data_IF_243893024929
#
_entry.id   IF_243893024929
#
_cell.length_a   1.000
_cell.length_b   1.000
_cell.length_c   1.000
_cell.angle_alpha   90.00
_cell.angle_beta   90.00
_cell.angle_gamma   90.00
#
_symmetry.space_group_name_H-M   'P 1'
#
loop_
_entity.id
_entity.type
_entity.pdbx_description
1 polymer ?
#
# COMPACT_ATOMS: atom_id res chain seq x y z
N UNK A 1 -1.75 -0.35 11.12
CA UNK A 1 -1.17 0.01 10.10
C UNK A 1 0.25 -0.92 10.24
N UNK A 2 0.82 -1.41 9.26
CA UNK A 2 1.94 -2.44 9.51
C UNK A 2 2.89 -1.70 8.48
N UNK A 3 4.19 -0.95 8.54
CA UNK A 3 5.33 -1.04 7.96
C UNK A 3 6.22 -2.19 7.65
N UNK A 4 6.54 -2.91 6.60
CA UNK A 4 7.43 -3.89 6.04
C UNK A 4 8.77 -2.83 6.66
N UNK A 5 9.48 -3.83 6.86
CA UNK A 5 10.71 -3.87 7.41
C UNK A 5 12.02 -5.26 6.46
N UNK A 6 11.20 -5.94 5.64
CA UNK A 6 11.37 -6.86 5.45
C UNK A 6 10.81 -7.18 3.58
N UNK A 7 11.80 -7.59 2.76
CA UNK A 7 11.28 -7.59 1.04
C UNK A 7 10.46 -8.62 0.72
N UNK A 8 9.34 -8.46 1.66
CA UNK A 8 8.46 -10.25 1.94
C UNK A 8 6.72 -9.78 1.98
N UNK A 9 6.34 -8.21 1.00
CA UNK A 9 4.59 -8.56 0.59
C UNK A 9 4.34 -9.61 0.07
N UNK A 10 4.99 -10.05 -0.74
CA UNK A 10 4.29 -11.82 -0.97
C UNK A 10 3.89 -12.93 -0.24
N UNK A 11 4.49 -12.69 1.43
CA UNK A 11 4.05 -13.14 2.17
C UNK A 11 3.10 -12.93 3.34
N UNK A 12 3.63 -11.30 3.22
CA UNK A 12 1.69 -10.48 3.62
C UNK A 12 0.46 -10.98 2.45
N UNK A 13 0.66 -10.71 1.53
CA UNK A 13 -0.71 -10.76 0.91
C UNK A 13 -1.11 -12.30 0.79
N UNK A 14 -0.47 -13.32 0.56
CA UNK A 14 -0.30 -14.83 0.64
C UNK A 14 -1.77 -15.21 2.00
N UNK A 15 -0.61 -14.46 3.41
CA UNK A 15 -1.34 -14.59 4.70
C UNK A 15 -2.32 -14.07 5.19
N UNK A 16 -3.25 -13.06 4.30
CA UNK A 16 -3.81 -12.11 4.71
C UNK A 16 -5.21 -12.21 3.66
N UNK A 17 -6.57 -12.68 3.81
CA UNK A 17 -7.50 -12.35 2.42
C UNK A 17 -7.05 -11.28 2.23
N UNK A 18 -7.63 -9.60 2.52
CA UNK A 18 -7.82 -8.69 1.83
C UNK A 18 -6.51 -7.58 2.74
N UNK A 19 -5.79 -7.22 1.66
CA UNK A 19 -4.39 -6.17 2.19
C UNK A 19 -4.86 -5.14 0.88
N UNK A 20 -4.26 -4.00 1.69
CA UNK A 20 -4.31 -2.68 1.27
C UNK A 20 -2.76 -2.04 1.33
N UNK A 21 -2.09 -1.54 0.31
CA UNK A 21 -0.66 -1.40 0.41
C UNK A 21 -0.45 -0.28 -0.24
N UNK A 22 0.38 0.89 0.76
CA UNK A 22 0.57 2.04 0.01
C UNK A 22 2.19 2.00 -0.67
N UNK A 23 2.11 2.05 -1.87
CA UNK A 23 4.00 1.84 -1.83
C UNK A 23 4.64 3.70 -1.70
N UNK A 24 5.76 3.47 -1.39
CA UNK A 24 5.95 4.77 -0.88
C UNK A 24 7.94 4.84 -0.87
N UNK A 25 8.13 6.02 -0.45
CA UNK A 25 10.00 6.23 -0.61
C UNK A 25 10.29 7.26 0.36
N UNK A 26 11.17 7.24 0.84
CA UNK A 26 11.83 8.39 2.16
C UNK A 26 11.65 9.83 1.57
N UNK A 27 12.24 9.74 0.04
CA UNK A 27 12.31 11.13 -0.69
C UNK A 27 10.54 11.71 -1.23
N UNK A 28 9.72 10.97 -1.05
CA UNK A 28 8.37 11.65 -1.24
C UNK A 28 7.40 12.03 -0.40
N UNK A 29 7.56 13.26 -1.06
CA UNK A 29 6.66 14.62 -0.11
C UNK A 29 5.17 13.96 -0.16
N UNK A 30 4.89 13.61 -1.58
CA UNK A 30 3.83 13.03 -1.31
C UNK A 30 2.90 12.12 -0.40
N UNK A 31 3.74 11.14 -0.36
CA UNK A 31 4.11 9.73 0.40
C UNK A 31 3.72 10.24 2.02
N UNK A 32 4.70 11.09 2.06
CA UNK A 32 4.50 11.45 3.69
C UNK A 32 3.37 12.16 3.68
N UNK A 33 2.79 12.85 3.29
CA UNK A 33 1.56 13.92 3.08
C UNK A 33 0.45 12.65 3.80
N UNK A 34 0.57 11.52 2.26
CA UNK A 34 -0.87 10.26 2.66
C UNK A 34 -0.48 9.33 3.53
N UNK A 35 0.66 9.46 4.00
CA UNK A 35 0.57 8.20 5.30
C UNK A 35 -0.11 8.44 6.15
N UNK A 36 -0.63 9.54 6.58
CA UNK A 36 -0.95 9.50 8.05
C UNK A 36 -2.72 9.76 7.33
N UNK A 37 -3.11 9.53 6.24
CA UNK A 37 -4.44 9.78 5.39
C UNK A 37 -4.91 8.27 5.62
N UNK A 38 -3.29 7.88 4.88
CA UNK A 38 -4.02 6.06 5.01
C UNK A 38 -3.86 5.29 6.29
N UNK A 39 -3.24 6.11 7.54
CA UNK A 39 -3.52 5.37 8.45
C UNK A 39 -5.00 5.55 9.49
N UNK A 40 -5.65 6.76 8.61
CA UNK A 40 -7.00 7.16 9.54
C UNK A 40 -7.86 6.22 8.94
N UNK A 41 -8.01 6.10 7.06
CA UNK A 41 -8.34 5.31 6.36
C UNK A 41 -8.46 3.43 7.11
N UNK A 42 -7.68 2.85 7.68
CA UNK A 42 -7.20 1.70 8.30
C UNK A 42 -7.84 1.79 9.65
N UNK A 43 -7.80 2.99 10.13
CA UNK A 43 -8.95 2.98 11.54
C UNK A 43 -10.23 2.92 11.03
N UNK A 44 -10.71 3.20 10.11
CA UNK A 44 -12.10 3.25 9.74
C UNK A 44 -12.44 2.21 9.13
N UNK A 45 -12.03 1.49 8.37
CA UNK A 45 -11.78 0.03 7.67
C UNK A 45 -11.46 -1.11 8.83
N UNK A 46 -12.98 -1.42 8.53
CA UNK A 46 -12.55 -3.11 9.27
C UNK A 46 -11.63 -4.22 7.93
N UNK A 47 -11.60 -5.33 8.43
CA UNK A 47 -11.61 -6.49 7.18
C UNK A 47 -10.42 -6.23 6.36
N UNK A 48 -9.49 -5.36 6.41
CA UNK A 48 -8.50 -5.11 5.47
C UNK A 48 -7.01 -4.92 6.39
N UNK A 49 -6.23 -5.76 6.08
CA UNK A 49 -4.89 -5.68 6.26
C UNK A 49 -3.97 -4.20 5.82
N UNK A 50 -3.65 -3.29 6.56
CA UNK A 50 -3.10 -1.97 5.74
C UNK A 50 -1.30 -2.07 5.94
N UNK A 51 -0.88 -1.81 4.82
CA UNK A 51 0.79 -2.21 4.91
C UNK A 51 1.49 -0.68 4.90
N UNK A 52 2.34 -0.77 5.03
CA UNK A 52 3.08 0.35 3.82
C UNK A 52 4.46 0.18 3.44
N UNK A 53 4.76 -0.04 2.22
CA UNK A 53 6.26 -0.40 1.69
C UNK A 53 6.88 0.22 1.10
N UNK A 54 8.31 0.10 1.15
CA UNK A 54 9.11 1.36 1.08
C UNK A 54 9.71 0.73 -0.65
N UNK A 55 9.03 1.31 -1.62
CA UNK A 55 9.09 0.78 -3.19
C UNK A 55 10.84 0.37 -3.12
N UNK A 56 11.43 1.45 -2.83
CA UNK A 56 12.88 1.44 -3.36
C UNK A 56 13.79 0.89 -2.85
N UNK A 57 13.48 0.48 -1.32
CA UNK A 57 14.48 -0.29 -0.48
C UNK A 57 13.86 -1.82 -1.13
N UNK A 58 12.55 -1.89 -1.03
CA UNK A 58 11.89 -3.49 -1.53
C UNK A 58 11.56 -3.74 -2.56
N UNK A 59 12.82 -3.93 -3.43
CA UNK A 59 12.41 -3.93 -4.87
C UNK A 59 11.15 -5.24 -5.47
N UNK A 60 11.72 -6.40 -4.85
CA UNK A 60 10.61 -7.20 -5.18
C UNK A 60 8.94 -6.89 -4.92
N UNK A 61 8.88 -6.44 -3.56
CA UNK A 61 7.75 -6.21 -3.14
C UNK A 61 6.88 -5.41 -4.05
N UNK A 62 8.14 -4.25 -4.44
CA UNK A 62 7.53 -2.96 -5.55
C UNK A 62 6.76 -3.69 -6.81
N UNK A 63 7.32 -4.93 -7.43
CA UNK A 63 6.86 -5.72 -8.47
C UNK A 63 5.42 -6.46 -8.30
N UNK A 64 4.69 -6.34 -7.39
CA UNK A 64 3.47 -7.01 -6.75
C UNK A 64 2.48 -5.70 -7.39
N UNK A 65 2.87 -4.73 -8.22
CA UNK A 65 1.66 -3.89 -8.39
C UNK A 65 2.53 -3.09 -9.78
N UNK A 66 2.01 -2.13 -10.32
CA UNK A 66 2.55 -1.54 -11.46
C UNK A 66 2.67 -0.13 -10.67
N UNK A 67 4.25 -0.18 -9.77
CA UNK A 67 4.46 1.66 -9.40
C UNK A 67 5.58 1.96 -10.28
N UNK A 68 4.75 2.99 -10.85
CA UNK A 68 5.65 4.16 -11.91
C UNK A 68 5.57 5.39 -11.01
N UNK A 69 5.00 6.12 -10.21
CA UNK A 69 4.98 7.07 -9.48
C UNK A 69 4.62 6.37 -7.92
N UNK A 70 4.86 7.47 -6.77
CA UNK A 70 4.44 7.33 -5.65
C UNK A 70 4.16 8.45 -5.47
N UNK A 71 2.95 8.22 -4.34
CA UNK A 71 2.58 7.17 -3.53
C UNK A 71 1.85 6.04 -5.12
N UNK A 72 1.50 5.06 -4.79
CA UNK A 72 0.47 4.07 -5.69
C UNK A 72 0.04 3.23 -4.26
N UNK A 73 -1.19 3.27 -4.58
CA UNK A 73 -1.74 2.64 -3.28
C UNK A 73 -2.59 1.38 -4.51
N UNK A 74 -2.64 0.22 -3.86
CA UNK A 74 -3.03 -1.17 -4.26
C UNK A 74 -3.56 -2.24 -3.03
N UNK A 75 -5.01 -2.54 -3.92
CA UNK A 75 -5.90 -3.63 -2.86
C UNK A 75 -5.60 -4.63 -3.36
N UNK A 76 -5.53 -6.10 -3.03
CA UNK A 76 -4.77 -7.12 -2.74
C UNK A 76 -6.18 -7.98 -2.57
N UNK A 77 -6.97 -9.28 -2.72
CA UNK A 77 -7.97 -10.40 -2.12
C UNK A 77 -7.10 -11.73 -2.75
N UNK A 78 -7.32 -12.55 -1.61
CA UNK A 78 -7.18 -13.79 -2.20
C UNK A 78 -5.66 -14.13 -2.48
N UNK A 79 -4.38 -13.05 -2.28
CA UNK A 79 -3.21 -13.33 -2.61
C UNK A 79 -3.20 -12.39 -4.43
N UNK A 80 -4.24 -11.71 -4.53
CA UNK A 80 -4.25 -11.09 -5.90
C UNK A 80 -4.66 -9.72 -6.04
N UNK A 81 -3.34 -9.37 -6.98
CA UNK A 81 -4.28 -7.79 -7.04
C UNK A 81 -5.29 -7.48 -7.87
N UNK A 82 -6.42 -6.83 -6.86
CA UNK A 82 -7.42 -6.47 -7.64
C UNK A 82 -7.38 -4.75 -8.13
N UNK A 83 -7.01 -4.04 -7.51
CA UNK A 83 -6.94 -2.63 -8.24
C UNK A 83 -5.94 -2.06 -7.38
N UNK A 84 -5.68 -0.81 -7.92
CA UNK A 84 -4.31 -0.04 -8.05
C UNK A 84 -4.73 1.50 -8.75
N UNK A 85 -4.45 2.24 -7.38
CA UNK A 85 -4.48 3.62 -8.09
C UNK A 85 -3.32 4.70 -7.68
N UNK A 86 -2.36 5.99 -8.00
CA UNK A 86 -1.56 6.62 -8.00
C UNK A 86 -2.46 7.81 -7.29
N UNK A 87 -2.11 8.52 -6.50
CA UNK A 87 -2.90 9.46 -5.74
C UNK A 87 -2.31 10.37 -4.98
N UNK A 88 -2.22 11.73 -4.78
CA UNK A 88 -2.32 12.37 -3.43
C UNK A 88 -3.42 13.07 -2.91
N UNK A 89 -4.63 12.43 -3.44
CA UNK A 89 -6.08 13.11 -2.83
C UNK A 89 -6.71 11.91 -2.06
N UNK A 90 -6.45 12.19 -0.74
CA UNK A 90 -6.87 10.71 0.22
C UNK A 90 -8.77 10.19 -0.12
N UNK A 91 -9.38 11.05 -1.04
CA UNK A 91 -10.76 10.46 -1.48
C UNK A 91 -10.54 9.57 -2.06
N UNK A 92 -9.67 9.76 -2.95
CA UNK A 92 -9.69 8.71 -4.17
C UNK A 92 -9.32 7.10 -3.42
N UNK A 93 -8.57 6.86 -1.64
CA UNK A 93 -8.50 5.62 -1.31
C UNK A 93 -9.56 4.83 -0.73
N UNK A 94 -10.81 5.42 -0.76
CA UNK A 94 -11.84 4.73 -0.56
C UNK A 94 -12.61 3.91 -2.15
N UNK A 95 -12.48 4.67 -3.30
CA UNK A 95 -12.38 3.64 -4.58
C UNK A 95 -11.62 2.12 -4.73
N UNK A 96 -10.52 2.50 -3.91
CA UNK A 96 -10.20 1.05 -4.35
C UNK A 96 -11.04 -0.39 -3.98
#
# INVERSE_FOLDING_TARGET
MTELTQDNLQEVIEENQNVIVQFSAGWCGNCRLMKPRFRKFASETEGFKFVVVDAEKFPESRKLATVDNLPTFATYKDGKLVSQVQTNKHEILKEL
#
